data_IF_969186815486
#
_entry.id   IF_969186815486
#
_cell.length_a   1.000
_cell.length_b   1.000
_cell.length_c   1.000
_cell.angle_alpha   90.00
_cell.angle_beta   90.00
_cell.angle_gamma   90.00
#
_symmetry.space_group_name_H-M   'P 1'
#
loop_
_entity.id
_entity.type
_entity.pdbx_description
1 polymer ?
#
# COMPACT_ATOMS: atom_id res chain seq x y z
N UNK A 1 18.46 -24.65 -9.32
CA UNK A 1 19.18 -23.12 -8.95
C UNK A 1 17.78 -22.98 -7.83
N UNK A 2 18.52 -23.02 -6.57
CA UNK A 2 17.87 -22.86 -5.09
C UNK A 2 17.22 -21.60 -5.01
N UNK A 3 16.23 -21.04 -5.72
CA UNK A 3 15.49 -19.81 -5.42
C UNK A 3 15.42 -19.56 -3.57
N UNK A 4 16.23 -19.11 -3.03
CA UNK A 4 16.28 -18.52 -1.96
C UNK A 4 14.84 -17.57 -1.62
N UNK A 5 13.68 -18.28 -1.52
CA UNK A 5 12.16 -17.89 -1.22
C UNK A 5 12.07 -17.23 -0.11
N UNK A 6 12.69 -16.12 -0.11
CA UNK A 6 12.05 -15.16 0.98
C UNK A 6 11.01 -14.82 0.79
N UNK A 7 9.66 -16.28 1.58
CA UNK A 7 8.95 -16.08 1.63
C UNK A 7 7.81 -14.94 1.65
N UNK A 8 6.77 -15.23 0.76
CA UNK A 8 5.78 -14.08 0.61
C UNK A 8 5.69 -12.75 -0.35
N UNK A 9 6.13 -12.05 -0.71
CA UNK A 9 6.49 -10.81 -0.66
C UNK A 9 6.58 -11.10 -2.78
N UNK A 10 5.47 -10.16 -2.82
CA UNK A 10 5.24 -9.58 -4.53
C UNK A 10 5.81 -9.30 -4.99
N UNK A 11 6.46 -8.95 -6.08
CA UNK A 11 7.45 -8.52 -6.71
C UNK A 11 6.86 -7.83 -7.84
N UNK A 12 5.83 -6.71 -7.65
CA UNK A 12 5.17 -6.56 -8.57
C UNK A 12 4.62 -4.51 -8.22
N UNK A 13 4.83 -4.27 -9.55
CA UNK A 13 4.10 -3.05 -9.52
C UNK A 13 2.78 -2.48 -8.87
N UNK A 14 2.53 -2.02 -7.97
CA UNK A 14 1.45 -1.84 -7.34
C UNK A 14 1.30 -3.12 -5.71
N UNK A 15 1.96 -4.13 -5.73
CA UNK A 15 2.25 -4.92 -4.66
C UNK A 15 2.28 -4.00 -3.41
N UNK A 16 2.02 -4.66 -1.93
CA UNK A 16 2.51 -4.06 -0.78
C UNK A 16 3.33 -5.17 0.08
N UNK A 17 4.33 -4.41 0.70
CA UNK A 17 5.12 -4.64 1.17
C UNK A 17 5.63 -3.99 2.33
N UNK A 18 6.13 -4.24 3.40
CA UNK A 18 6.70 -3.57 4.31
C UNK A 18 8.28 -3.30 4.51
N UNK A 19 8.55 -2.16 4.79
CA UNK A 19 9.87 -1.51 4.44
C UNK A 19 10.56 -0.92 5.18
N UNK A 20 11.63 -0.88 5.90
CA UNK A 20 12.31 -0.53 6.86
C UNK A 20 13.23 0.65 6.88
N UNK A 21 12.59 1.53 7.19
CA UNK A 21 13.11 2.84 7.34
C UNK A 21 14.30 3.13 7.93
N UNK A 22 15.20 4.00 7.90
CA UNK A 22 16.66 4.58 8.84
C UNK A 22 16.30 4.23 10.58
N UNK A 23 15.18 4.52 10.65
CA UNK A 23 14.94 4.86 12.60
C UNK A 23 14.73 3.25 12.67
N UNK A 24 15.08 2.13 11.90
CA UNK A 24 14.73 1.12 12.05
C UNK A 24 13.10 0.56 12.21
N UNK A 25 12.47 1.50 12.24
CA UNK A 25 11.16 0.65 12.02
C UNK A 25 10.44 0.82 10.88
N UNK A 26 9.17 -0.56 10.65
CA UNK A 26 8.75 -0.81 9.66
C UNK A 26 7.60 -0.67 9.36
N UNK A 27 7.56 -0.01 7.63
CA UNK A 27 6.43 1.11 7.41
C UNK A 27 5.75 0.15 6.54
N UNK A 28 4.34 -0.07 6.30
CA UNK A 28 3.59 -0.27 4.96
C UNK A 28 3.88 0.66 3.89
N UNK A 29 4.01 0.20 2.60
CA UNK A 29 4.78 0.74 1.79
C UNK A 29 4.10 0.00 0.56
N UNK A 30 4.32 -0.04 -0.55
CA UNK A 30 3.53 -0.04 -2.06
C UNK A 30 5.00 0.09 -2.89
N UNK A 31 4.86 -1.06 -3.81
CA UNK A 31 6.01 -1.16 -4.97
C UNK A 31 5.98 -0.02 -5.86
N UNK A 32 6.51 1.04 -6.52
CA UNK A 32 5.94 2.24 -7.21
C UNK A 32 6.57 1.75 -8.78
N UNK A 33 7.68 0.97 -8.32
CA UNK A 33 9.24 0.71 -9.55
C UNK A 33 9.69 -0.93 -9.76
N UNK A 34 9.96 -1.67 -10.70
CA UNK A 34 10.72 -2.09 -10.21
C UNK A 34 11.81 -2.36 -11.69
N UNK A 35 13.07 -2.44 -11.13
CA UNK A 35 14.39 -2.09 -12.12
C UNK A 35 15.11 -3.57 -12.12
N UNK A 36 14.77 -3.93 -13.35
CA UNK A 36 15.40 -5.52 -13.08
C UNK A 36 17.12 -5.34 -13.69
N UNK A 37 17.21 -4.73 -14.70
CA UNK A 37 18.62 -4.91 -15.07
C UNK A 37 19.51 -4.61 -13.77
N UNK A 38 19.21 -3.61 -12.67
CA UNK A 38 19.64 -3.14 -11.19
C UNK A 38 19.36 -4.28 -10.12
N UNK A 39 18.17 -4.90 -10.00
CA UNK A 39 18.14 -5.13 -9.12
C UNK A 39 17.03 -4.67 -8.34
N UNK A 40 16.44 -3.85 -8.16
CA UNK A 40 16.10 -2.94 -7.21
C UNK A 40 14.58 -2.82 -7.57
N UNK A 41 13.78 -2.80 -6.60
CA UNK A 41 12.40 -1.93 -6.29
C UNK A 41 12.38 -0.35 -5.64
N UNK A 42 11.72 0.46 -6.19
CA UNK A 42 10.82 1.38 -5.96
C UNK A 42 10.45 1.16 -4.89
N UNK A 43 10.09 1.90 -3.61
CA UNK A 43 9.41 1.45 -2.61
C UNK A 43 8.53 2.97 -2.18
N UNK A 44 7.25 2.85 -2.09
CA UNK A 44 6.85 3.90 -1.76
C UNK A 44 5.50 3.95 0.11
N UNK A 45 6.06 4.55 0.85
CA UNK A 45 5.93 4.52 1.90
C UNK A 45 4.11 4.93 2.23
N UNK A 46 3.09 3.89 2.52
CA UNK A 46 1.75 5.01 2.24
C UNK A 46 1.13 6.12 2.99
N UNK A 47 1.73 6.57 4.07
CA UNK A 47 1.60 7.62 5.09
C UNK A 47 2.64 8.39 4.95
N UNK A 48 3.50 8.41 3.81
CA UNK A 48 4.82 9.50 3.62
C UNK A 48 4.70 10.17 2.14
N UNK A 49 5.03 11.67 2.02
CA UNK A 49 4.90 11.93 1.05
C UNK A 49 6.24 11.43 0.07
N UNK A 50 5.93 11.41 -1.29
CA UNK A 50 6.96 10.98 -2.57
C UNK A 50 8.39 11.33 -2.53
N UNK A 51 8.62 12.17 -1.57
CA UNK A 51 9.85 12.59 -1.81
C UNK A 51 10.67 11.51 -0.53
N UNK A 52 9.91 10.24 0.25
CA UNK A 52 10.55 9.56 0.77
C UNK A 52 10.62 8.25 0.29
N UNK A 53 10.05 8.20 -1.16
CA UNK A 53 10.56 6.92 -1.84
C UNK A 53 12.03 6.61 -2.34
N UNK A 54 12.23 5.43 -1.45
CA UNK A 54 13.21 4.73 -1.84
C UNK A 54 13.71 3.60 -2.21
N UNK A 55 14.72 3.29 -3.42
CA UNK A 55 15.48 2.44 -3.96
C UNK A 55 16.18 1.13 -2.72
N UNK A 56 15.34 -0.01 -2.93
CA UNK A 56 15.63 -1.15 -2.14
C UNK A 56 16.42 -2.03 -3.84
N UNK A 57 17.53 -2.94 -3.10
CA UNK A 57 17.87 -4.32 -3.46
C UNK A 57 16.07 -5.20 -3.24
N UNK A 58 16.13 -6.00 -4.36
CA UNK A 58 15.13 -7.07 -4.28
C UNK A 58 15.18 -8.00 -3.14
N UNK A 59 16.79 -8.48 -2.92
CA UNK A 59 17.12 -9.03 -2.08
C UNK A 59 17.30 -9.02 -0.23
N UNK A 60 16.92 -7.28 -0.59
CA UNK A 60 17.45 -6.76 0.77
C UNK A 60 16.88 -7.52 1.89
N UNK A 61 16.97 -7.48 2.83
CA UNK A 61 17.01 -7.42 4.33
C UNK A 61 15.77 -6.73 5.17
N UNK A 62 15.69 -5.61 4.55
CA UNK A 62 14.95 -4.49 4.76
C UNK A 62 13.87 -4.24 3.99
N UNK A 63 13.34 -5.15 3.51
CA UNK A 63 12.30 -5.47 2.98
C UNK A 63 11.32 -7.10 3.33
N UNK A 64 10.37 -7.15 3.94
CA UNK A 64 9.73 -8.38 4.56
C UNK A 64 8.13 -8.22 3.30
N UNK A 65 7.45 -9.41 3.95
CA UNK A 65 6.07 -9.40 3.24
C UNK A 65 5.69 -8.27 4.08
N UNK A 66 4.24 -7.96 3.74
CA UNK A 66 3.08 -7.21 4.19
C UNK A 66 2.53 -8.77 5.15
N UNK A 67 2.27 -8.60 6.39
CA UNK A 67 1.78 -9.34 7.43
C UNK A 67 -0.21 -9.28 6.84
N UNK A 68 -0.57 -10.06 5.76
CA UNK A 68 -1.81 -9.96 5.55
C UNK A 68 -3.30 -10.72 6.48
N UNK A 69 -3.25 -9.57 7.53
CA UNK A 69 -4.21 -9.64 8.21
C UNK A 69 -5.62 -9.59 7.20
N UNK A 70 -6.03 -11.09 7.16
CA UNK A 70 -6.51 -11.24 6.12
C UNK A 70 -7.82 -10.81 6.66
N UNK A 71 -8.52 -9.43 6.59
CA UNK A 71 -9.69 -8.59 6.72
C UNK A 71 -10.65 -8.76 5.59
N UNK A 72 -11.32 -9.86 6.11
CA UNK A 72 -12.71 -10.01 5.45
C UNK A 72 -13.53 -8.97 5.68
N UNK A 73 -12.79 -7.96 6.38
CA UNK A 73 -13.68 -6.44 7.51
C UNK A 73 -13.27 -5.32 7.10
N UNK A 74 -14.22 -4.63 6.71
CA UNK A 74 -14.22 -3.09 6.29
C UNK A 74 -13.83 -2.71 5.06
N UNK A 75 -14.36 -2.20 3.66
CA UNK A 75 -15.98 -1.72 4.01
C UNK A 75 -16.22 -0.83 4.90
N UNK A 76 -16.07 0.86 4.27
CA UNK A 76 -16.28 2.04 4.74
C UNK A 76 -15.10 2.76 3.91
N UNK A 77 -15.55 3.51 2.95
CA UNK A 77 -16.24 4.74 2.41
C UNK A 77 -14.90 5.74 2.85
N UNK A 78 -14.72 6.72 2.11
CA UNK A 78 -15.23 7.84 1.41
C UNK A 78 -14.47 8.65 0.83
N UNK A 79 -15.61 9.37 -0.19
CA UNK A 79 -15.29 10.68 -1.03
C UNK A 79 -15.27 10.27 -2.43
N UNK A 80 -16.50 9.92 -2.87
CA UNK A 80 -17.11 10.33 -4.34
C UNK A 80 -18.71 11.16 -4.47
N UNK A 81 -18.43 12.54 -3.90
CA UNK A 81 -19.14 13.40 -4.23
C UNK A 81 -20.39 12.93 -5.01
N UNK A 82 -21.92 12.25 -4.59
CA UNK A 82 -23.28 12.29 -5.09
C UNK A 82 -24.05 11.47 -4.39
N UNK A 83 -24.58 12.29 -3.32
CA UNK A 83 -26.02 12.19 -3.36
C UNK A 83 -26.20 13.25 -2.19
N UNK A 84 -26.48 14.58 -2.45
CA UNK A 84 -27.14 15.81 -1.69
C UNK A 84 -28.24 16.16 -3.15
N UNK A 85 -29.54 15.83 -3.39
CA UNK A 85 -30.24 15.83 -2.46
C UNK A 85 -31.02 15.07 -3.06
N UNK A 86 -32.03 13.97 -1.84
CA UNK A 86 -33.55 13.84 -2.04
C UNK A 86 -33.97 13.15 -0.76
N UNK A 87 -34.32 14.15 0.15
CA UNK A 87 -35.63 13.84 1.14
C UNK A 87 -36.74 14.06 0.32
N UNK A 88 -38.08 13.36 0.61
CA UNK A 88 -39.53 13.49 0.28
C UNK A 88 -39.95 13.84 1.44
N UNK A 89 -40.98 14.98 1.32
CA UNK A 89 -41.78 14.95 2.20
C UNK A 89 -41.85 15.99 3.42
N UNK A 90 -43.17 16.74 3.93
CA UNK A 90 -44.45 16.63 4.42
C UNK A 90 -44.77 18.02 4.40
N UNK A 91 -46.10 17.90 3.55
CA UNK A 91 -47.52 19.40 3.86
C UNK A 91 -47.13 19.49 5.49
N UNK A 92 -47.53 21.07 5.47
CA UNK A 92 -48.21 21.67 6.22
C UNK A 92 -48.85 23.01 5.91
N UNK A 93 -50.13 23.17 5.87
CA UNK A 93 -51.14 23.97 5.46
C UNK A 93 -50.35 25.51 6.69
N UNK A 94 -51.47 26.62 5.43
CA UNK A 94 -52.45 27.53 6.20
C UNK A 94 -52.51 28.47 4.97
#
# INVERSE_FOLDING_TARGET
MTFQKRAGIIFEVGAQLEARERHKKWYSATIKKIDCDRERVLVHYQHWSHRHDEWFQWNSPLLRPLERVSLRRQGLTDGSESSWLHLPEFSTAS
#
